data_IF_508932781701
#
_entry.id   IF_508932781701
#
_cell.length_a   1.000
_cell.length_b   1.000
_cell.length_c   1.000
_cell.angle_alpha   90.00
_cell.angle_beta   90.00
_cell.angle_gamma   90.00
#
_symmetry.space_group_name_H-M   'P 1'
#
loop_
_entity.id
_entity.type
_entity.pdbx_description
1 polymer ?
#
# COMPACT_ATOMS: atom_id res chain seq x y z
N UNK A 1 -35.83 11.62 -3.34
CA UNK A 1 -35.71 11.82 -1.90
C UNK A 1 -35.03 13.07 -1.60
N UNK A 2 -35.49 14.38 -0.85
CA UNK A 2 -34.97 15.58 -0.53
C UNK A 2 -34.78 15.35 1.06
N UNK A 3 -33.37 15.66 1.26
CA UNK A 3 -33.04 16.10 2.74
C UNK A 3 -31.60 15.81 2.79
N UNK A 4 -30.51 15.87 3.22
CA UNK A 4 -30.09 17.16 4.22
C UNK A 4 -28.77 18.08 4.07
N UNK A 5 -28.95 19.36 3.40
CA UNK A 5 -27.77 20.15 2.77
C UNK A 5 -27.65 21.30 3.64
N UNK A 6 -28.67 21.65 5.24
CA UNK A 6 -28.60 22.59 6.33
C UNK A 6 -27.25 22.36 6.84
N UNK A 7 -27.06 21.12 7.40
CA UNK A 7 -26.09 20.99 8.58
C UNK A 7 -25.02 21.09 8.37
N UNK A 8 -24.41 22.13 7.29
CA UNK A 8 -22.52 22.16 7.07
C UNK A 8 -22.71 23.54 6.96
N UNK A 9 -23.81 24.29 6.71
CA UNK A 9 -23.66 25.74 6.39
C UNK A 9 -23.44 26.28 7.34
N UNK A 10 -24.15 25.55 9.00
CA UNK A 10 -23.76 26.03 10.37
C UNK A 10 -22.81 26.62 10.76
N UNK A 11 -22.12 25.89 10.46
CA UNK A 11 -20.64 25.58 11.67
C UNK A 11 -19.68 26.58 11.16
N UNK A 12 -19.98 26.92 9.57
CA UNK A 12 -18.79 28.05 8.90
C UNK A 12 -19.16 29.79 9.28
N UNK A 13 -20.64 29.31 9.39
CA UNK A 13 -21.28 30.92 9.72
C UNK A 13 -20.85 31.21 10.89
N UNK A 14 -21.01 30.53 12.27
CA UNK A 14 -20.71 30.70 13.55
C UNK A 14 -18.66 31.23 13.56
N UNK A 15 -18.24 30.40 12.76
CA UNK A 15 -16.71 31.14 13.22
C UNK A 15 -16.34 32.19 12.54
N UNK A 16 -17.15 32.60 11.27
CA UNK A 16 -16.59 33.62 10.67
C UNK A 16 -17.65 35.07 11.23
N UNK A 17 -19.01 34.44 12.56
CA UNK A 17 -19.23 35.85 13.22
C UNK A 17 -18.17 35.87 14.00
N UNK A 18 -17.61 34.89 14.66
CA UNK A 18 -16.60 35.10 15.90
C UNK A 18 -15.75 35.87 15.06
N UNK A 19 -14.71 35.63 14.44
CA UNK A 19 -13.74 36.54 14.00
C UNK A 19 -14.21 37.66 13.56
N UNK A 20 -15.48 38.05 13.26
CA UNK A 20 -15.88 39.98 12.73
C UNK A 20 -16.02 40.61 13.92
N UNK A 21 -16.98 39.84 15.15
CA UNK A 21 -17.18 41.01 16.07
C UNK A 21 -15.81 40.95 17.14
N UNK A 22 -14.56 40.71 17.06
CA UNK A 22 -13.44 40.93 18.18
C UNK A 22 -13.10 42.28 16.97
N UNK A 23 -13.56 42.78 15.79
CA UNK A 23 -12.97 43.93 15.86
C UNK A 23 -13.56 45.40 15.33
N UNK A 24 -14.44 45.53 16.38
CA UNK A 24 -15.41 46.67 16.71
C UNK A 24 -16.15 47.00 17.74
N UNK A 25 -15.87 47.41 18.78
CA UNK A 25 -16.49 48.08 19.83
C UNK A 25 -15.20 48.80 20.69
N UNK A 26 -15.44 50.41 20.68
CA UNK A 26 -14.60 50.88 21.52
C UNK A 26 -15.29 51.54 22.37
N UNK A 27 -15.76 50.45 23.33
CA UNK A 27 -16.39 50.74 24.71
C UNK A 27 -16.62 49.80 25.85
N UNK A 28 -15.54 49.46 26.97
CA UNK A 28 -16.11 49.43 28.10
C UNK A 28 -14.68 49.07 28.82
N UNK A 29 -14.31 50.06 29.55
CA UNK A 29 -13.46 50.05 30.54
C UNK A 29 -13.93 49.86 31.73
N UNK A 30 -13.45 48.58 32.09
CA UNK A 30 -14.02 47.47 33.65
C UNK A 30 -13.23 46.23 33.09
N UNK A 31 -11.64 45.94 33.19
CA UNK A 31 -10.66 44.87 33.26
C UNK A 31 -10.81 44.31 34.53
N UNK A 32 -11.78 43.56 34.56
CA UNK A 32 -10.77 41.78 35.82
C UNK A 32 -9.89 41.52 34.91
N UNK A 33 -8.90 41.27 35.57
CA UNK A 33 -6.96 40.85 35.06
C UNK A 33 -7.20 39.44 33.94
N UNK A 34 -6.76 39.25 32.75
CA UNK A 34 -7.21 38.23 31.85
C UNK A 34 -6.58 37.33 32.19
N UNK A 35 -6.38 36.48 33.21
CA UNK A 35 -5.57 34.89 33.60
C UNK A 35 -6.85 34.14 33.38
N UNK A 36 -8.40 34.21 33.99
CA UNK A 36 -9.29 33.61 34.17
C UNK A 36 -9.72 33.04 32.57
N UNK A 37 -10.05 33.84 31.85
CA UNK A 37 -10.50 33.88 30.52
C UNK A 37 -9.93 32.78 29.52
N UNK A 38 -8.27 33.61 29.53
CA UNK A 38 -7.49 32.82 28.49
C UNK A 38 -7.19 31.07 29.17
N UNK A 39 -7.26 31.00 30.39
CA UNK A 39 -7.24 29.53 30.89
C UNK A 39 -8.06 28.61 30.50
N UNK A 40 -9.49 29.53 30.83
CA UNK A 40 -10.38 28.26 30.51
C UNK A 40 -10.46 28.36 28.53
N UNK A 41 -9.98 29.18 28.07
CA UNK A 41 -10.14 28.95 26.33
C UNK A 41 -9.54 27.92 26.01
N UNK A 42 -7.89 27.68 26.65
CA UNK A 42 -6.99 26.95 27.05
C UNK A 42 -7.20 25.31 27.37
N UNK A 43 -7.90 25.19 28.22
CA UNK A 43 -8.73 24.18 28.90
C UNK A 43 -9.77 23.55 27.39
N UNK A 44 -10.26 24.40 27.33
CA UNK A 44 -11.77 24.09 26.47
C UNK A 44 -11.02 23.55 24.89
N UNK A 45 -9.89 24.37 24.57
CA UNK A 45 -8.88 23.88 22.91
C UNK A 45 -8.36 22.23 23.30
N UNK A 46 -7.79 22.11 24.94
CA UNK A 46 -7.32 20.99 25.24
C UNK A 46 -8.32 19.79 25.16
N UNK A 47 -10.05 20.06 25.80
CA UNK A 47 -10.68 19.16 25.59
C UNK A 47 -11.17 18.62 24.36
N UNK A 48 -11.38 19.87 23.57
CA UNK A 48 -12.12 19.60 22.06
C UNK A 48 -10.72 19.11 21.15
N UNK A 49 -9.50 18.93 21.29
CA UNK A 49 -8.54 18.41 20.46
C UNK A 49 -8.50 17.10 21.20
N UNK A 50 -8.87 16.91 22.49
CA UNK A 50 -8.87 15.27 22.72
C UNK A 50 -10.36 14.81 22.73
N UNK A 51 -11.19 15.05 22.43
CA UNK A 51 -12.48 14.70 22.13
C UNK A 51 -12.08 14.61 20.50
N UNK A 52 -12.00 15.35 19.43
CA UNK A 52 -11.56 14.89 18.06
C UNK A 52 -10.76 13.67 17.95
N UNK A 53 -9.60 14.31 18.90
CA UNK A 53 -8.57 12.61 18.77
C UNK A 53 -9.25 11.46 19.13
N UNK A 54 -10.17 11.34 19.68
CA UNK A 54 -11.14 10.06 20.53
C UNK A 54 -12.04 9.79 19.29
N UNK A 55 -12.53 11.03 19.01
CA UNK A 55 -13.37 10.60 17.50
C UNK A 55 -12.61 10.33 16.37
N UNK A 56 -11.38 10.68 16.38
CA UNK A 56 -10.50 10.54 14.79
C UNK A 56 -10.40 9.16 14.94
N UNK A 57 -9.99 8.24 16.53
CA UNK A 57 -9.64 7.24 16.45
C UNK A 57 -10.41 6.13 16.04
N UNK A 58 -11.85 6.17 16.58
CA UNK A 58 -13.40 5.50 16.31
C UNK A 58 -13.91 5.26 15.36
N UNK A 59 -13.53 6.71 14.52
CA UNK A 59 -13.90 7.00 12.95
C UNK A 59 -12.95 5.60 11.96
N UNK A 60 -11.41 5.56 12.84
CA UNK A 60 -10.56 5.40 11.85
C UNK A 60 -10.62 3.40 12.45
N UNK A 61 -11.11 3.38 13.14
CA UNK A 61 -11.28 1.54 13.28
C UNK A 61 -11.92 0.84 12.62
N UNK A 62 -13.21 2.00 12.62
CA UNK A 62 -14.64 1.74 11.49
C UNK A 62 -14.21 1.53 10.15
N UNK A 63 -13.25 2.51 9.58
CA UNK A 63 -13.17 2.70 8.64
C UNK A 63 -11.57 1.21 8.11
N UNK A 64 -10.88 1.12 8.60
CA UNK A 64 -10.25 -0.03 8.48
C UNK A 64 -10.65 -1.67 8.57
N UNK A 65 -12.05 -1.42 9.76
CA UNK A 65 -12.92 -2.19 9.26
C UNK A 65 -13.62 -3.01 8.11
N UNK A 66 -13.79 -1.10 7.52
CA UNK A 66 -14.56 -1.50 6.23
C UNK A 66 -14.05 -1.72 4.67
N UNK A 67 -12.60 -0.94 5.28
CA UNK A 67 -11.39 -1.16 3.67
C UNK A 67 -11.31 -3.54 4.00
N UNK A 68 -11.20 -3.38 4.72
CA UNK A 68 -11.32 -5.02 5.36
C UNK A 68 -12.44 -5.59 4.94
N UNK A 69 -13.25 -5.46 4.79
CA UNK A 69 -14.69 -5.89 4.76
C UNK A 69 -15.19 -6.04 3.16
N UNK A 70 -14.46 -4.62 2.23
CA UNK A 70 -14.96 -4.83 1.09
C UNK A 70 -14.09 -4.99 -0.31
N UNK A 71 -12.47 -4.58 0.19
CA UNK A 71 -11.55 -5.39 -0.32
C UNK A 71 -11.27 -6.91 -0.01
N UNK A 72 -12.05 -7.93 0.47
CA UNK A 72 -12.13 -9.18 0.56
C UNK A 72 -13.31 -9.73 -0.78
N UNK A 73 -12.82 -10.53 -1.81
CA UNK A 73 -13.29 -11.50 -2.32
C UNK A 73 -14.53 -12.25 -1.34
N UNK A 74 -15.57 -12.70 -1.46
CA UNK A 74 -16.65 -12.49 -0.58
C UNK A 74 -16.25 -14.69 0.67
N UNK A 75 -15.43 -15.05 0.31
CA UNK A 75 -15.27 -16.46 0.46
C UNK A 75 -13.72 -16.54 1.46
N UNK A 76 -13.02 -15.63 1.72
CA UNK A 76 -11.73 -15.72 2.55
C UNK A 76 -11.69 -15.64 4.20
N UNK A 77 -11.16 -16.95 4.53
CA UNK A 77 -11.10 -17.22 6.29
C UNK A 77 -9.12 -16.53 6.16
N UNK A 78 -8.62 -16.01 7.32
CA UNK A 78 -7.54 -15.28 7.90
C UNK A 78 -6.61 -16.65 7.80
N UNK A 79 -5.50 -16.72 7.33
CA UNK A 79 -4.65 -17.28 7.62
C UNK A 79 -4.32 -17.33 9.06
N UNK A 80 -3.48 -18.67 9.74
CA UNK A 80 -2.94 -18.52 11.33
C UNK A 80 -1.05 -17.82 10.61
N UNK A 81 -1.37 -16.56 10.92
CA UNK A 81 0.29 -15.96 10.75
C UNK A 81 0.75 -16.40 11.83
N UNK A 82 1.80 -16.95 11.12
CA UNK A 82 3.56 -17.01 12.23
C UNK A 82 3.71 -16.00 12.56
N UNK A 83 4.65 -16.03 13.49
CA UNK A 83 5.26 -14.67 13.86
C UNK A 83 6.43 -14.46 13.35
N UNK A 84 6.88 -15.42 13.27
CA UNK A 84 8.34 -15.10 11.66
C UNK A 84 7.81 -14.07 10.64
N UNK A 85 7.03 -14.72 10.15
CA UNK A 85 6.68 -14.21 8.91
C UNK A 85 6.05 -12.29 8.93
N UNK A 86 5.46 -12.29 10.28
CA UNK A 86 4.80 -11.23 10.92
C UNK A 86 6.55 -10.13 10.59
N UNK A 87 7.39 -11.04 11.53
CA UNK A 87 8.41 -10.19 11.60
C UNK A 87 9.23 -9.88 10.81
N UNK A 88 9.20 -10.69 9.76
CA UNK A 88 10.43 -10.75 8.56
C UNK A 88 9.38 -9.57 7.35
N UNK A 89 8.15 -9.48 7.27
CA UNK A 89 7.63 -8.66 6.42
C UNK A 89 7.20 -7.13 7.01
N UNK A 90 7.29 -7.29 8.53
CA UNK A 90 7.06 -6.07 9.06
C UNK A 90 9.25 -5.12 8.86
N UNK A 91 10.00 -5.89 9.08
CA UNK A 91 11.15 -5.54 8.99
C UNK A 91 11.96 -5.12 7.39
N UNK A 92 11.10 -5.82 6.41
CA UNK A 92 11.15 -5.61 5.47
C UNK A 92 10.63 -4.26 4.49
N UNK A 93 9.12 -4.14 4.88
CA UNK A 93 8.15 -3.19 4.44
C UNK A 93 8.67 -1.50 5.10
N UNK A 94 8.59 -1.85 6.30
CA UNK A 94 8.98 -0.90 7.55
C UNK A 94 9.18 0.26 6.65
N UNK A 95 11.11 0.27 6.07
CA UNK A 95 12.02 0.87 6.09
C UNK A 95 11.73 1.92 4.65
N UNK A 96 10.70 0.97 3.31
CA UNK A 96 10.19 1.52 2.47
C UNK A 96 9.04 1.89 2.61
N UNK A 97 7.95 1.92 3.53
CA UNK A 97 7.06 2.55 3.51
C UNK A 97 7.60 4.14 4.44
N UNK A 98 8.26 4.28 5.30
CA UNK A 98 8.97 5.53 5.53
C UNK A 98 9.58 5.89 4.89
N UNK A 99 10.14 5.86 4.10
CA UNK A 99 11.18 6.84 2.94
C UNK A 99 10.17 7.31 2.21
N UNK A 100 9.32 6.20 1.97
CA UNK A 100 7.94 6.72 0.90
C UNK A 100 7.04 7.99 1.33
N UNK A 101 7.16 7.59 2.93
CA UNK A 101 6.37 8.61 3.53
C UNK A 101 7.30 9.83 3.69
N UNK A 102 8.33 10.11 3.81
CA UNK A 102 9.55 10.98 3.90
C UNK A 102 9.39 12.07 2.47
N UNK A 103 9.58 11.48 1.67
CA UNK A 103 9.48 11.91 0.01
C UNK A 103 8.09 12.13 -0.25
N UNK A 104 7.24 11.69 0.12
CA UNK A 104 5.32 12.23 0.09
C UNK A 104 5.54 13.40 0.98
N UNK A 105 5.92 13.67 2.11
CA UNK A 105 5.50 15.30 3.23
C UNK A 105 6.47 16.32 2.27
N UNK A 106 7.91 15.79 1.36
CA UNK A 106 8.53 16.53 0.39
C UNK A 106 7.90 17.02 -0.48
N UNK A 107 7.27 16.17 -1.15
CA UNK A 107 7.02 16.45 -2.57
C UNK A 107 5.74 17.67 -2.20
N UNK A 108 5.22 18.19 -1.75
CA UNK A 108 4.11 18.61 -1.22
C UNK A 108 4.53 20.57 -1.26
N UNK A 109 6.23 20.62 -0.91
CA UNK A 109 6.84 21.75 -0.58
C UNK A 109 7.41 22.21 -2.39
N UNK A 110 7.72 21.53 -2.97
CA UNK A 110 8.18 21.38 -3.99
C UNK A 110 7.23 22.34 -5.29
N UNK A 111 7.93 22.62 -6.24
CA UNK A 111 7.30 23.50 -7.02
C UNK A 111 6.68 22.29 -8.77
N UNK A 112 5.74 22.39 -8.88
CA UNK A 112 5.01 21.73 -10.06
C UNK A 112 6.09 21.02 -11.03
N UNK A 113 6.38 21.92 -11.62
CA UNK A 113 8.20 21.36 -12.38
C UNK A 113 8.87 22.42 -12.01
N UNK A 114 10.61 21.97 -12.55
CA UNK A 114 11.52 22.76 -12.68
C UNK A 114 12.59 21.99 -13.49
N UNK A 115 13.03 23.15 -14.11
CA UNK A 115 14.18 22.69 -15.05
C UNK A 115 15.34 22.63 -14.82
N UNK A 116 15.79 22.40 -13.70
CA UNK A 116 17.17 22.59 -13.14
C UNK A 116 17.26 22.14 -11.77
N UNK A 117 16.09 21.58 -10.84
CA UNK A 117 15.94 21.07 -9.79
C UNK A 117 14.72 20.16 -9.57
N UNK A 118 14.88 19.03 -8.38
CA UNK A 118 13.94 18.60 -8.53
C UNK A 118 12.64 18.46 -8.38
N UNK A 119 11.83 18.50 -9.17
CA UNK A 119 10.70 18.92 -9.09
C UNK A 119 9.29 17.83 -8.88
N UNK A 120 8.09 17.63 -8.59
CA UNK A 120 7.02 16.81 -8.00
C UNK A 120 7.11 15.95 -8.66
N UNK A 121 7.24 15.94 -10.66
CA UNK A 121 7.58 14.95 -11.20
C UNK A 121 8.31 13.96 -11.11
N UNK A 122 9.84 14.35 -10.58
CA UNK A 122 10.71 13.37 -10.36
C UNK A 122 10.62 12.62 -9.09
N UNK A 123 9.64 13.58 -8.11
CA UNK A 123 10.01 13.10 -6.58
C UNK A 123 8.42 12.12 -7.03
N UNK A 124 7.61 12.18 -8.10
CA UNK A 124 6.41 10.81 -8.26
C UNK A 124 6.58 9.82 -8.63
N UNK A 125 8.18 10.26 -9.56
CA UNK A 125 8.60 8.91 -9.66
C UNK A 125 9.53 8.33 -8.78
N UNK A 126 9.91 8.30 -7.95
CA UNK A 126 11.23 8.00 -6.62
C UNK A 126 9.89 7.24 -5.71
N UNK A 127 8.90 7.96 -5.75
CA UNK A 127 7.67 7.66 -5.24
C UNK A 127 6.72 6.23 -5.34
N UNK A 128 6.92 6.29 -6.91
CA UNK A 128 6.72 5.00 -7.56
C UNK A 128 7.68 3.90 -7.68
N UNK A 129 8.61 3.94 -7.45
CA UNK A 129 9.56 2.97 -7.63
C UNK A 129 9.78 2.25 -5.99
N UNK A 130 9.45 3.14 -5.10
CA UNK A 130 9.14 2.86 -3.59
C UNK A 130 8.09 2.18 -3.45
N UNK A 131 6.93 2.58 -4.06
CA UNK A 131 5.74 1.96 -4.49
C UNK A 131 6.37 0.18 -4.50
N UNK A 132 7.10 0.30 -5.93
CA UNK A 132 6.97 -0.97 -6.40
C UNK A 132 8.17 -1.72 -5.99
N UNK A 133 8.71 -1.63 -4.88
CA UNK A 133 9.62 -2.24 -3.78
C UNK A 133 8.79 -2.44 -2.64
N UNK A 134 7.56 -1.86 -2.07
CA UNK A 134 7.11 -2.30 -1.27
C UNK A 134 6.34 -3.16 -1.86
N UNK A 135 5.24 -3.23 -2.78
CA UNK A 135 5.17 -4.32 -3.74
C UNK A 135 5.50 -5.65 -3.70
N UNK A 136 6.59 -5.74 -4.20
CA UNK A 136 7.69 -6.43 -3.78
C UNK A 136 7.83 -7.49 -2.81
N UNK A 137 8.11 -6.94 -1.64
CA UNK A 137 8.35 -6.93 0.00
C UNK A 137 6.63 -7.67 -0.02
N UNK A 138 5.58 -7.09 -0.28
CA UNK A 138 3.97 -7.85 -0.08
C UNK A 138 3.96 -9.14 -0.61
N UNK A 139 4.42 -9.14 -1.77
CA UNK A 139 3.88 -10.38 -2.73
C UNK A 139 5.04 -11.23 -2.26
N UNK A 140 6.43 -11.39 -1.38
CA UNK A 140 7.07 -12.18 -0.85
C UNK A 140 6.34 -13.51 -0.40
N UNK A 141 6.36 -14.68 -0.97
CA UNK A 141 5.40 -15.80 -0.38
C UNK A 141 6.67 -16.92 -0.98
N UNK A 142 6.12 -18.11 0.36
CA UNK A 142 6.74 -19.08 -0.49
C UNK A 142 6.11 -19.92 -1.69
N UNK A 143 4.60 -19.52 -2.16
CA UNK A 143 4.55 -19.82 -3.06
C UNK A 143 5.04 -19.02 -4.48
N UNK A 144 6.39 -18.45 -4.42
CA UNK A 144 7.07 -18.62 -5.39
C UNK A 144 7.75 -19.62 -5.66
N UNK A 145 8.22 -20.65 -4.66
CA UNK A 145 9.14 -21.43 -5.22
C UNK A 145 8.26 -22.70 -5.78
N UNK A 146 7.26 -23.11 -5.12
CA UNK A 146 6.11 -23.58 -6.87
C UNK A 146 6.31 -23.33 -7.69
N UNK A 147 6.40 -22.08 -7.63
CA UNK A 147 6.43 -21.55 -9.29
C UNK A 147 7.27 -21.63 -10.00
N UNK A 148 8.18 -21.36 -9.45
CA UNK A 148 10.00 -21.81 -9.78
C UNK A 148 9.90 -23.51 -10.52
N UNK A 149 9.55 -24.14 -9.32
CA UNK A 149 9.51 -25.52 -9.87
C UNK A 149 8.69 -25.89 -11.11
N UNK A 150 7.27 -25.84 -10.80
CA UNK A 150 6.52 -25.86 -11.97
C UNK A 150 7.24 -25.28 -13.58
N UNK A 151 7.57 -24.49 -13.69
CA UNK A 151 8.46 -23.53 -14.78
C UNK A 151 9.44 -24.85 -14.86
N UNK A 152 10.57 -25.23 -14.08
CA UNK A 152 11.55 -26.18 -14.40
C UNK A 152 10.87 -27.39 -14.71
N UNK A 153 9.82 -27.63 -14.28
CA UNK A 153 9.16 -29.31 -14.28
C UNK A 153 8.36 -29.09 -15.94
N UNK A 154 8.25 -27.93 -16.71
CA UNK A 154 7.56 -27.64 -17.68
C UNK A 154 8.64 -27.60 -18.69
N UNK A 155 9.68 -26.64 -18.10
CA UNK A 155 10.56 -27.09 -19.33
C UNK A 155 11.21 -28.32 -19.70
N UNK A 156 11.59 -29.27 -18.44
CA UNK A 156 12.16 -30.60 -18.66
C UNK A 156 11.31 -31.16 -19.31
N UNK A 157 9.90 -31.18 -19.41
CA UNK A 157 8.77 -31.86 -20.41
C UNK A 157 9.46 -31.16 -21.49
N UNK A 158 9.40 -29.97 -21.69
CA UNK A 158 8.88 -29.28 -23.23
C UNK A 158 10.21 -29.91 -23.75
N UNK A 159 11.74 -29.70 -22.96
CA UNK A 159 13.16 -30.41 -23.85
C UNK A 159 13.00 -31.71 -23.99
N UNK A 160 12.10 -32.48 -23.28
CA UNK A 160 12.19 -33.80 -23.56
C UNK A 160 11.44 -34.44 -24.86
N UNK A 161 10.43 -33.61 -25.13
CA UNK A 161 9.36 -33.48 -25.91
C UNK A 161 10.20 -33.38 -27.28
N UNK A 162 11.32 -32.33 -27.46
CA UNK A 162 12.08 -32.11 -28.38
C UNK A 162 13.45 -33.41 -28.59
N UNK A 163 13.62 -33.75 -27.39
CA UNK A 163 14.49 -34.64 -28.19
C UNK A 163 14.53 -35.96 -28.35
N UNK A 164 12.98 -36.04 -27.82
CA UNK A 164 12.09 -37.39 -28.52
C UNK A 164 12.01 -36.76 -30.36
N UNK A 165 11.65 -36.02 -30.60
CA UNK A 165 11.10 -35.61 -31.99
C UNK A 165 12.50 -35.55 -32.68
N UNK A 166 13.82 -35.07 -32.03
CA UNK A 166 15.06 -35.27 -32.61
C UNK A 166 15.56 -36.73 -33.05
N UNK A 167 15.69 -37.59 -31.64
CA UNK A 167 15.91 -38.66 -31.97
C UNK A 167 14.81 -39.55 -32.51
N UNK A 168 13.59 -39.00 -33.08
CA UNK A 168 13.20 -39.90 -33.85
C UNK A 168 13.46 -39.64 -35.22
N UNK A 169 13.62 -38.75 -35.16
CA UNK A 169 14.34 -38.43 -36.86
C UNK A 169 15.84 -38.89 -37.24
N UNK A 170 16.52 -38.84 -36.13
CA UNK A 170 17.92 -39.53 -36.03
C UNK A 170 18.10 -40.55 -36.50
N UNK A 171 16.69 -41.86 -35.50
CA UNK A 171 16.50 -42.91 -35.75
C UNK A 171 16.16 -43.54 -37.21
N UNK A 172 15.47 -42.57 -38.03
CA UNK A 172 15.69 -43.30 -39.33
C UNK A 172 16.06 -43.65 -40.28
N UNK A 173 17.86 -42.79 -39.96
CA UNK A 173 18.91 -42.44 -40.68
C UNK A 173 19.97 -43.87 -39.84
N UNK A 174 19.73 -44.23 -38.77
CA UNK A 174 20.66 -45.01 -37.94
C UNK A 174 20.69 -46.52 -38.40
N UNK A 175 21.53 -47.02 -38.66
CA UNK A 175 21.65 -48.32 -38.66
C UNK A 175 21.25 -49.22 -37.64
N UNK A 176 21.47 -50.63 -38.26
CA UNK A 176 20.33 -51.84 -37.37
C UNK A 176 22.14 -52.28 -36.64
N UNK A 177 22.92 -52.05 -37.00
CA UNK A 177 23.69 -52.76 -35.99
C UNK A 177 25.11 -51.96 -36.56
N UNK A 178 26.22 -51.43 -35.47
CA UNK A 178 27.12 -50.63 -35.59
C UNK A 178 28.52 -50.60 -34.69
N UNK A 179 29.42 -50.30 -35.36
CA UNK A 179 30.91 -50.40 -34.74
C UNK A 179 30.70 -48.89 -34.27
N UNK A 180 30.48 -47.90 -35.12
CA UNK A 180 30.56 -46.56 -35.12
C UNK A 180 29.35 -46.11 -34.99
N UNK A 181 29.01 -45.27 -34.51
CA UNK A 181 27.81 -44.36 -34.21
C UNK A 181 26.65 -44.87 -33.22
N UNK A 182 25.07 -44.21 -33.07
CA UNK A 182 23.82 -45.04 -32.30
C UNK A 182 23.51 -45.33 -33.30
N UNK A 183 23.08 -46.83 -32.96
CA UNK A 183 21.79 -47.29 -33.13
C UNK A 183 20.41 -47.33 -33.23
N UNK A 184 19.48 -47.88 -33.78
CA UNK A 184 18.20 -47.94 -34.13
C UNK A 184 17.82 -48.15 -32.35
N UNK A 185 18.58 -49.44 -31.93
CA UNK A 185 17.97 -49.74 -30.63
C UNK A 185 18.55 -48.91 -29.76
N UNK A 186 19.15 -48.36 -29.85
CA UNK A 186 20.11 -47.40 -29.00
C UNK A 186 19.43 -45.71 -28.90
N UNK A 187 18.88 -45.35 -30.16
CA UNK A 187 17.80 -44.42 -30.04
C UNK A 187 16.30 -44.68 -29.56
N UNK A 188 16.07 -46.10 -29.82
CA UNK A 188 14.45 -46.35 -29.00
C UNK A 188 14.97 -46.23 -27.64
N UNK A 189 16.18 -46.76 -26.73
CA UNK A 189 16.38 -46.68 -25.84
C UNK A 189 16.46 -45.43 -25.03
N UNK A 190 17.18 -43.94 -25.76
CA UNK A 190 16.96 -43.02 -25.32
C UNK A 190 15.76 -42.26 -25.35
N UNK A 191 14.93 -42.68 -26.78
CA UNK A 191 13.25 -41.86 -26.56
C UNK A 191 12.63 -42.46 -25.12
N UNK A 192 12.99 -43.78 -25.15
CA UNK A 192 12.11 -44.40 -23.91
C UNK A 192 12.43 -43.64 -22.60
N UNK A 193 13.74 -43.53 -22.37
CA UNK A 193 14.40 -42.40 -21.15
C UNK A 193 13.16 -40.78 -21.32
N UNK A 194 13.43 -40.51 -22.53
CA UNK A 194 12.91 -39.10 -22.56
C UNK A 194 11.18 -39.38 -22.16
N UNK A 195 10.50 -40.67 -22.79
CA UNK A 195 9.12 -40.69 -22.23
C UNK A 195 8.91 -40.89 -20.94
N UNK A 196 9.94 -41.90 -20.22
CA UNK A 196 10.24 -42.02 -18.97
C UNK A 196 10.03 -40.42 -17.89
N UNK A 197 11.19 -39.96 -18.32
CA UNK A 197 11.30 -38.12 -17.80
C UNK A 197 9.85 -37.74 -18.14
N UNK A 198 9.32 -37.69 -18.94
CA UNK A 198 7.96 -36.69 -19.10
C UNK A 198 6.87 -37.14 -18.62
N UNK A 199 7.09 -38.62 -18.24
CA UNK A 199 6.08 -39.23 -17.30
C UNK A 199 6.38 -38.61 -15.76
N UNK A 200 7.32 -38.68 -15.16
CA UNK A 200 8.02 -38.84 -14.18
C UNK A 200 7.62 -37.06 -13.45
N UNK A 201 8.43 -36.10 -14.50
CA UNK A 201 7.85 -34.89 -14.34
C UNK A 201 6.28 -34.53 -14.60
N UNK A 202 5.81 -35.07 -15.04
CA UNK A 202 4.08 -34.85 -14.96
C UNK A 202 3.72 -34.96 -13.57
N UNK A 203 3.74 -36.39 -13.50
CA UNK A 203 3.45 -37.15 -11.84
C UNK A 203 4.08 -35.89 -10.89
N UNK A 204 5.12 -35.28 -10.82
CA UNK A 204 5.76 -34.17 -10.00
C UNK A 204 4.81 -33.38 -10.11
N UNK A 205 4.79 -32.36 -11.58
CA UNK A 205 4.16 -31.26 -11.31
C UNK A 205 2.62 -31.48 -10.72
N UNK A 206 2.23 -32.60 -11.08
CA UNK A 206 0.19 -32.89 -10.61
C UNK A 206 0.66 -32.91 -9.02
N UNK A 207 1.98 -33.73 -8.59
CA UNK A 207 1.54 -33.43 -7.23
C UNK A 207 1.86 -31.99 -6.37
N UNK A 208 2.81 -31.04 -7.64
CA UNK A 208 3.35 -29.87 -6.75
C UNK A 208 2.11 -28.41 -6.58
N UNK A 209 1.38 -29.32 -8.06
CA UNK A 209 -0.03 -28.18 -8.26
C UNK A 209 -0.88 -28.31 -7.55
N UNK A 210 -1.16 -29.66 -6.84
CA UNK A 210 -1.67 -30.26 -5.11
C UNK A 210 -1.43 -29.09 -4.41
N UNK A 211 -0.66 -29.27 -4.04
CA UNK A 211 0.52 -28.72 -3.11
C UNK A 211 0.04 -27.21 -2.99
N UNK A 212 0.42 -26.55 -4.08
CA UNK A 212 0.20 -25.37 -4.46
C UNK A 212 -1.50 -25.49 -4.02
N UNK A 213 -2.46 -25.38 -4.77
CA UNK A 213 -3.72 -25.29 -4.08
C UNK A 213 -4.06 -25.48 -3.01
N UNK A 214 -3.40 -26.56 -2.24
CA UNK A 214 -3.71 -26.42 -0.59
C UNK A 214 -3.09 -25.16 0.18
N UNK A 215 -1.90 -24.59 -0.56
CA UNK A 215 -1.35 -23.70 0.76
C UNK A 215 -2.10 -22.21 -0.09
N UNK A 216 -2.40 -22.04 -0.99
CA UNK A 216 -3.10 -21.46 -1.61
C UNK A 216 -4.71 -20.65 -0.67
N UNK A 217 -5.39 -22.31 -0.43
CA UNK A 217 -6.54 -22.29 0.76
C UNK A 217 -6.31 -22.06 1.71
N UNK A 218 -5.06 -22.48 2.81
CA UNK A 218 -4.43 -22.33 4.17
C UNK A 218 -4.47 -20.54 4.20
N UNK A 219 -3.84 -19.78 3.17
CA UNK A 219 -4.15 -18.17 2.65
C UNK A 219 -5.33 -17.80 2.83
N UNK A 220 -6.52 -18.58 2.61
CA UNK A 220 -7.86 -18.41 2.41
C UNK A 220 -8.25 -17.98 1.18
N UNK A 221 -6.92 -18.65 -0.37
CA UNK A 221 -8.17 -18.57 -1.55
C UNK A 221 -8.36 -19.92 -1.54
N UNK A 222 -10.00 -19.46 -1.41
CA UNK A 222 -10.69 -20.30 -1.90
C UNK A 222 -10.96 -20.65 -3.77
N UNK A 223 -10.06 -21.56 -3.92
CA UNK A 223 -10.06 -21.99 -5.78
C UNK A 223 -10.24 -23.24 -5.60
N UNK A 224 -11.33 -23.68 -6.91
CA UNK A 224 -11.66 -24.76 -7.08
C UNK A 224 -10.03 -25.43 -8.55
N UNK A 225 -9.89 -26.50 -8.17
CA UNK A 225 -8.69 -27.10 -9.26
C UNK A 225 -8.49 -26.60 -10.22
N UNK A 226 -9.47 -26.43 -11.27
CA UNK A 226 -9.61 -25.91 -12.39
C UNK A 226 -9.00 -24.14 -12.59
N UNK A 227 -10.13 -23.60 -11.48
CA UNK A 227 -8.91 -22.13 -11.51
C UNK A 227 -7.78 -22.16 -10.59
N UNK A 228 -7.29 -22.91 -10.03
CA UNK A 228 -5.90 -23.06 -9.59
C UNK A 228 -4.61 -23.69 -10.75
N UNK A 229 -5.26 -24.66 -11.84
CA UNK A 229 -4.34 -25.03 -13.09
C UNK A 229 -4.82 -23.87 -14.06
N UNK A 230 -5.78 -23.09 -14.25
CA UNK A 230 -5.93 -21.97 -14.63
C UNK A 230 -4.63 -20.78 -14.47
N UNK A 231 -4.69 -20.78 -12.98
CA UNK A 231 -3.70 -19.88 -12.79
C UNK A 231 -2.39 -20.09 -12.86
N UNK A 232 -2.41 -20.97 -12.29
CA UNK A 232 -0.87 -21.68 -12.86
C UNK A 232 -0.10 -21.70 -14.23
N UNK A 233 -1.40 -21.82 -15.06
CA UNK A 233 -0.74 -22.04 -16.71
C UNK A 233 -1.03 -20.97 -17.20
N UNK A 234 -1.69 -19.94 -17.02
CA UNK A 234 -1.98 -18.68 -17.56
C UNK A 234 -1.08 -17.46 -16.97
N UNK A 235 -0.11 -16.49 -17.97
CA UNK A 235 0.96 -15.49 -17.45
C UNK A 235 -0.12 -14.41 -16.16
N UNK A 236 -1.18 -14.16 -16.08
CA UNK A 236 -2.11 -13.39 -15.97
C UNK A 236 -2.24 -13.61 -14.38
N UNK A 237 -2.20 -15.25 -14.04
CA UNK A 237 -2.11 -16.23 -12.92
C UNK A 237 -1.30 -16.17 -11.81
N UNK A 238 0.05 -14.92 -12.46
CA UNK A 238 0.72 -14.56 -11.64
C UNK A 238 0.50 -13.32 -10.88
N UNK A 239 0.44 -12.31 -11.36
CA UNK A 239 -0.65 -10.86 -11.22
C UNK A 239 -1.71 -10.97 -9.94
N UNK A 240 -3.01 -11.97 -10.32
CA UNK A 240 -3.25 -12.02 -9.67
C UNK A 240 -4.02 -12.63 -8.32
N UNK A 241 -2.81 -13.46 -8.11
CA UNK A 241 -2.05 -14.55 -7.13
C UNK A 241 -1.45 -13.52 -6.10
N UNK A 242 -0.89 -13.17 -6.58
CA UNK A 242 0.46 -11.40 -6.10
C UNK A 242 -0.79 -10.72 -5.27
N UNK A 243 -1.74 -10.17 -6.27
CA UNK A 243 -2.76 -9.40 -5.52
C UNK A 243 -3.31 -10.04 -4.29
N UNK A 244 -3.82 -11.50 -4.46
CA UNK A 244 -4.20 -12.20 -2.91
C UNK A 244 -2.99 -11.94 -1.65
N UNK A 245 -2.20 -12.25 -1.83
CA UNK A 245 -1.20 -12.67 -1.27
C UNK A 245 -0.59 -10.65 -0.32
N UNK A 246 -0.84 -9.99 -1.49
CA UNK A 246 -0.54 -8.44 -1.08
C UNK A 246 -1.58 -8.35 -0.30
N UNK A 247 -2.91 -8.44 -0.54
CA UNK A 247 -4.15 -8.36 0.47
C UNK A 247 -4.11 -8.85 1.94
N UNK A 248 -3.42 -10.08 1.74
CA UNK A 248 -3.48 -10.51 3.34
C UNK A 248 -2.38 -9.59 3.72
N UNK A 249 -1.00 -9.87 3.29
CA UNK A 249 0.15 -9.10 3.93
C UNK A 249 -0.05 -7.79 4.38
N UNK A 250 -1.02 -6.79 3.34
CA UNK A 250 -1.63 -5.70 4.11
C UNK A 250 -2.63 -5.70 5.12
N UNK A 251 -3.47 -6.71 5.20
CA UNK A 251 -4.12 -6.96 6.62
C UNK A 251 -3.76 -7.01 7.94
N UNK A 252 -2.54 -7.57 7.56
CA UNK A 252 -1.60 -8.14 8.81
C UNK A 252 -0.77 -6.87 9.08
N UNK A 253 -0.42 -6.42 8.14
CA UNK A 253 0.43 -4.87 8.68
C UNK A 253 -0.80 -3.89 9.33
N UNK A 254 -1.52 -3.72 8.69
CA UNK A 254 -3.15 -2.99 9.41
C UNK A 254 -3.01 -2.89 10.20
N UNK A 255 -3.22 -4.46 10.68
CA UNK A 255 -3.47 -4.42 12.25
C UNK A 255 -2.76 -4.41 13.27
N UNK A 256 -1.50 -4.34 12.17
CA UNK A 256 -0.14 -3.83 13.78
C UNK A 256 -0.22 -2.38 13.88
N UNK A 257 -0.62 -1.46 12.84
CA UNK A 257 -0.43 -0.45 12.69
C UNK A 257 -2.05 -0.05 13.62
N UNK A 258 -2.50 -0.40 13.46
CA UNK A 258 -4.10 -0.09 14.36
C UNK A 258 -3.37 -0.52 15.77
N UNK A 259 -2.93 -1.71 16.35
CA UNK A 259 -2.45 -1.80 17.82
C UNK A 259 -1.14 -0.73 18.43
N UNK A 260 -0.76 -0.37 17.42
CA UNK A 260 0.40 0.73 17.53
C UNK A 260 -0.06 1.86 17.50
N UNK A 261 -0.96 2.80 17.13
CA UNK A 261 -2.16 3.62 17.09
C UNK A 261 -2.71 3.60 18.53
N UNK A 262 -3.27 2.60 19.10
CA UNK A 262 -3.84 2.23 20.14
C UNK A 262 -3.10 3.05 21.30
N UNK A 263 -1.70 1.76 21.28
CA UNK A 263 -0.60 1.59 22.22
C UNK A 263 0.24 3.36 22.29
N UNK A 264 0.28 4.24 21.38
CA UNK A 264 1.04 5.31 21.53
C UNK A 264 0.02 6.38 21.97
N UNK A 265 -1.23 6.23 22.36
CA UNK A 265 -1.80 7.36 23.52
C UNK A 265 -2.05 8.61 23.03
N UNK A 266 -1.34 9.19 23.87
CA UNK A 266 -1.40 10.67 23.16
C UNK A 266 -0.20 11.03 22.55
N UNK A 267 0.74 10.63 22.08
CA UNK A 267 1.73 10.23 21.84
C UNK A 267 1.37 10.96 19.37
N UNK A 268 1.16 12.02 19.52
CA UNK A 268 0.61 13.04 18.38
C UNK A 268 1.67 12.68 17.16
N UNK A 269 3.13 12.42 17.55
CA UNK A 269 4.10 12.07 16.78
C UNK A 269 3.77 10.58 16.02
N UNK A 270 4.05 9.79 17.07
CA UNK A 270 4.04 8.43 16.77
C UNK A 270 3.12 8.40 15.76
N UNK A 271 1.76 8.46 16.18
CA UNK A 271 0.20 8.48 15.63
C UNK A 271 0.18 8.96 14.45
N UNK A 272 1.00 10.44 14.07
CA UNK A 272 0.64 10.71 12.66
C UNK A 272 1.97 9.81 11.69
N UNK A 273 3.14 9.78 12.94
CA UNK A 273 3.82 8.47 11.89
C UNK A 273 3.15 7.18 11.15
N UNK A 274 2.33 6.38 12.23
CA UNK A 274 1.61 5.19 11.92
C UNK A 274 0.03 5.69 10.78
N UNK A 275 -0.17 6.59 10.91
CA UNK A 275 -1.71 7.35 10.12
C UNK A 275 -0.60 7.49 8.61
N UNK A 276 0.68 7.63 8.48
CA UNK A 276 1.12 8.44 7.44
C UNK A 276 1.84 6.93 6.67
N UNK A 277 2.14 5.66 7.55
CA UNK A 277 2.54 4.33 6.89
C UNK A 277 0.99 3.96 6.89
N UNK A 278 0.14 3.79 6.93
CA UNK A 278 -0.84 3.76 6.34
C UNK A 278 -1.54 4.17 4.98
N UNK A 279 -1.42 5.25 5.31
CA UNK A 279 -1.57 5.98 3.47
C UNK A 279 -0.56 5.35 2.48
N UNK A 280 0.71 5.33 2.58
CA UNK A 280 1.65 4.66 1.54
C UNK A 280 1.57 3.03 1.47
N UNK A 281 0.78 2.43 2.65
CA UNK A 281 0.18 1.25 2.50
C UNK A 281 -0.60 0.96 1.32
N UNK A 282 -1.61 1.59 1.82
CA UNK A 282 -2.90 1.93 0.43
C UNK A 282 -2.39 2.61 -0.90
N UNK A 283 -1.39 3.39 -0.86
CA UNK A 283 -0.98 4.12 -2.04
C UNK A 283 -0.19 2.87 -2.54
N UNK A 284 0.44 1.51 -2.29
CA UNK A 284 1.17 0.44 -2.92
C UNK A 284 0.26 -0.54 -3.49
N UNK A 285 -0.59 -0.65 -2.40
CA UNK A 285 -1.94 -1.70 -2.55
C UNK A 285 -2.77 -0.75 -4.29
N UNK A 286 -2.77 0.53 -4.26
CA UNK A 286 -3.71 0.68 -4.86
C UNK A 286 -2.73 0.69 -6.86
N UNK A 287 -1.39 0.87 -6.20
CA UNK A 287 -0.42 0.93 -7.34
C UNK A 287 -0.49 -0.18 -8.27
N UNK A 288 -0.64 -1.81 -7.35
CA UNK A 288 -0.45 -3.02 -7.74
C UNK A 288 -2.00 -2.98 -8.55
N UNK A 289 -2.98 -2.92 -8.28
CA UNK A 289 -3.90 -3.23 -9.29
C UNK A 289 -4.38 -2.05 -10.39
N UNK A 290 -3.41 -1.07 -10.56
CA UNK A 290 -2.97 -0.36 -11.85
C UNK A 290 -2.05 -1.39 -12.97
N UNK A 291 -1.18 -1.80 -11.76
CA UNK A 291 -0.40 -2.48 -12.51
C UNK A 291 -0.68 -3.68 -13.31
N UNK A 292 -1.73 -4.74 -12.41
CA UNK A 292 -2.32 -5.82 -13.05
C UNK A 292 -3.33 -5.59 -14.15
N UNK A 293 -4.14 -4.35 -13.93
CA UNK A 293 -5.20 -3.29 -15.08
C UNK A 293 -4.38 -3.11 -16.20
N UNK A 294 -2.96 -2.78 -16.46
CA UNK A 294 -2.22 -2.11 -17.14
C UNK A 294 -1.97 -3.33 -17.97
N UNK A 295 -1.22 -4.37 -17.26
CA UNK A 295 -0.46 -5.94 -18.21
C UNK A 295 -1.48 -6.42 -19.06
N UNK A 296 -3.08 -6.55 -18.22
CA UNK A 296 -4.02 -7.10 -19.29
C UNK A 296 -4.16 -6.49 -20.07
N UNK A 297 -4.73 -4.86 -20.24
CA UNK A 297 -4.85 -4.17 -21.55
C UNK A 297 -4.10 -3.84 -22.33
N UNK A 298 -2.85 -3.85 -22.05
CA UNK A 298 -1.41 -3.36 -22.90
C UNK A 298 -0.57 -4.13 -23.19
N UNK A 299 -1.21 -5.36 -22.75
CA UNK A 299 0.39 -6.58 -23.07
C UNK A 299 -0.44 -7.86 -23.63
N UNK A 300 -1.07 -8.28 -22.46
CA UNK A 300 -2.03 -9.57 -22.95
C UNK A 300 -3.36 -9.64 -24.23
N UNK A 301 -4.38 -8.46 -24.01
CA UNK A 301 -4.92 -8.63 -24.69
C UNK A 301 -4.63 -8.01 -26.27
N UNK A 302 -3.82 -7.33 -26.49
CA UNK A 302 -3.02 -7.24 -27.73
C UNK A 302 -2.55 -8.50 -28.28
N UNK A 303 -1.92 -9.16 -27.99
CA UNK A 303 -0.93 -10.36 -27.89
C UNK A 303 -2.46 -11.33 -28.31
N UNK A 304 -3.05 -11.38 -27.56
CA UNK A 304 -4.43 -12.47 -28.00
C UNK A 304 -5.19 -11.99 -29.21
N UNK A 305 -5.23 -10.87 -29.77
CA UNK A 305 -6.22 -10.17 -30.59
C UNK A 305 -4.95 -10.67 -32.03
N UNK A 306 -3.56 -10.26 -31.93
CA UNK A 306 -2.91 -10.94 -33.11
C UNK A 306 -2.88 -12.39 -33.26
N UNK A 307 -3.11 -13.06 -32.53
CA UNK A 307 -3.30 -14.80 -32.18
C UNK A 307 -4.65 -14.93 -33.53
N UNK A 308 -6.06 -14.21 -32.92
CA UNK A 308 -7.20 -14.27 -32.81
C UNK A 308 -7.31 -13.71 -34.82
N UNK A 309 -6.60 -12.67 -35.33
CA UNK A 309 -6.21 -12.39 -36.35
C UNK A 309 -5.58 -13.32 -37.17
N UNK A 310 -4.83 -13.95 -36.70
CA UNK A 310 -3.84 -14.71 -37.42
C UNK A 310 -4.41 -16.28 -37.70
N UNK A 311 -5.13 -16.40 -36.73
CA UNK A 311 -6.00 -17.86 -37.49
C UNK A 311 -7.07 -17.39 -38.28
N UNK A 312 -7.96 -16.32 -37.96
CA UNK A 312 -9.05 -15.78 -39.08
C UNK A 312 -8.15 -15.70 -40.96
N UNK A 313 -7.01 -14.75 -41.11
CA UNK A 313 -6.11 -15.07 -41.85
C UNK A 313 -5.90 -16.14 -42.57
N UNK A 314 -5.62 -17.44 -41.52
CA UNK A 314 -5.27 -18.79 -42.37
C UNK A 314 -6.56 -19.47 -42.62
N UNK A 315 -7.63 -19.44 -41.66
CA UNK A 315 -9.08 -19.64 -42.28
C UNK A 315 -9.53 -19.01 -43.68
N UNK A 316 -9.22 -17.88 -43.44
CA UNK A 316 -9.24 -17.71 -45.32
C UNK A 316 -8.35 -18.53 -46.28
N UNK A 317 -7.30 -18.59 -46.45
CA UNK A 317 -6.46 -18.72 -46.70
C UNK A 317 -6.72 -20.42 -46.68
N UNK A 318 -7.08 -21.22 -46.32
CA UNK A 318 -7.51 -22.74 -45.60
C UNK A 318 -8.57 -22.92 -46.55
N UNK A 319 -9.39 -22.10 -46.72
CA UNK A 319 -10.88 -22.10 -47.54
C UNK A 319 -10.92 -21.84 -48.94
N UNK A 320 -9.51 -20.88 -49.55
CA UNK A 320 -9.17 -20.97 -50.78
C UNK A 320 -8.60 -21.80 -51.02
N UNK A 321 -7.70 -22.64 -50.24
CA UNK A 321 -7.04 -24.12 -50.86
C UNK A 321 -8.23 -24.77 -51.08
N UNK A 322 -9.38 -25.41 -50.41
CA UNK A 322 -10.47 -25.99 -50.35
C UNK A 322 -10.95 -25.84 -51.42
N UNK A 323 -11.28 -24.67 -52.34
CA UNK A 323 -11.92 -24.66 -53.54
C UNK A 323 -10.93 -25.38 -54.95
N UNK A 324 -9.42 -25.02 -54.34
CA UNK A 324 -8.31 -25.76 -55.54
C UNK A 324 -7.86 -27.11 -55.17
N UNK A 325 -7.70 -27.78 -54.07
CA UNK A 325 -6.94 -29.06 -53.69
C UNK A 325 -8.01 -29.71 -52.88
N UNK A 326 -8.93 -30.30 -53.76
CA UNK A 326 -10.02 -31.54 -53.77
C UNK A 326 -9.60 -32.67 -53.32
N UNK A 327 -8.09 -32.84 -53.57
CA UNK A 327 -6.94 -34.45 -52.95
C UNK A 327 -6.91 -34.03 -51.35
N UNK A 328 -7.05 -33.18 -50.73
CA UNK A 328 -6.24 -32.36 -49.75
C UNK A 328 -7.37 -32.23 -48.69
N UNK A 329 -9.00 -32.20 -49.39
CA UNK A 329 -9.93 -32.13 -48.61
C UNK A 329 -9.92 -32.18 -46.78
N UNK A 330 -9.67 -33.56 -46.86
CA UNK A 330 -9.59 -34.21 -45.07
C UNK A 330 -8.30 -33.56 -44.42
N UNK A 331 -7.23 -33.22 -44.50
CA UNK A 331 -6.42 -32.58 -43.93
C UNK A 331 -6.80 -30.84 -43.65
N UNK A 332 -7.00 -30.13 -45.11
CA UNK A 332 -7.68 -28.83 -45.04
C UNK A 332 -9.23 -28.37 -44.24
N UNK A 333 -9.83 -30.02 -43.80
CA UNK A 333 -10.95 -29.39 -43.00
C UNK A 333 -10.22 -29.60 -41.59
N UNK A 334 -9.52 -30.75 -41.32
CA UNK A 334 -9.00 -30.59 -40.00
C UNK A 334 -7.97 -29.23 -39.77
N UNK A 335 -7.27 -28.65 -40.31
CA UNK A 335 -7.06 -27.24 -40.37
C UNK A 335 -8.25 -26.31 -40.28
N UNK A 336 -8.86 -26.17 -41.07
CA UNK A 336 -9.83 -25.19 -40.79
C UNK A 336 -10.77 -25.39 -39.40
N UNK A 337 -10.97 -26.65 -38.46
CA UNK A 337 -11.64 -27.11 -37.54
C UNK A 337 -10.59 -26.44 -36.20
N UNK A 338 -9.42 -26.71 -36.59
CA UNK A 338 -8.45 -26.56 -35.80
C UNK A 338 -8.21 -24.39 -35.28
N UNK A 339 -8.15 -24.50 -36.87
CA UNK A 339 -8.28 -22.80 -36.93
C UNK A 339 -9.46 -21.92 -36.13
N UNK A 340 -11.00 -22.42 -36.40
CA UNK A 340 -11.92 -21.96 -36.06
C UNK A 340 -11.93 -22.56 -34.61
N UNK A 341 -11.02 -23.23 -33.51
CA UNK A 341 -11.34 -23.57 -32.04
C UNK A 341 -10.01 -22.70 -31.79
N UNK A 342 -8.60 -22.33 -32.23
CA UNK A 342 -8.25 -21.21 -31.88
C UNK A 342 -8.70 -20.13 -31.63
N UNK A 343 -9.65 -19.66 -33.01
CA UNK A 343 -10.55 -18.13 -33.01
C UNK A 343 -11.35 -18.20 -31.40
N UNK A 344 -12.37 -19.34 -31.10
CA UNK A 344 -13.08 -19.46 -30.29
C UNK A 344 -12.32 -19.65 -28.87
N UNK A 345 -11.03 -19.66 -28.46
CA UNK A 345 -10.43 -20.10 -27.26
C UNK A 345 -9.64 -18.32 -27.35
N UNK A 346 -9.28 -17.91 -28.54
CA UNK A 346 -9.08 -16.61 -28.17
C UNK A 346 -9.84 -15.59 -27.48
N UNK A 347 -11.16 -16.12 -27.77
CA UNK A 347 -12.22 -15.23 -28.01
C UNK A 347 -12.88 -15.47 -26.54
N UNK A 348 -13.09 -16.44 -25.98
CA UNK A 348 -13.37 -16.73 -24.63
C UNK A 348 -12.44 -16.48 -23.63
N UNK A 349 -10.92 -16.57 -23.48
CA UNK A 349 -9.86 -16.12 -22.83
C UNK A 349 -9.87 -14.31 -23.25
N UNK A 350 -9.97 -13.71 -24.18
CA UNK A 350 -9.69 -12.56 -24.04
C UNK A 350 -11.15 -11.54 -23.53
N UNK A 351 -12.36 -12.05 -23.50
CA UNK A 351 -13.81 -12.01 -22.82
C UNK A 351 -13.76 -11.83 -21.10
N UNK A 352 -12.96 -12.85 -20.67
CA UNK A 352 -12.16 -13.56 -19.48
C UNK A 352 -11.40 -12.40 -19.09
N UNK A 353 -10.32 -11.98 -19.38
CA UNK A 353 -9.40 -10.95 -19.04
C UNK A 353 -10.21 -9.79 -18.90
N UNK A 354 -10.92 -9.46 -19.81
CA UNK A 354 -11.32 -8.06 -20.01
C UNK A 354 -12.90 -7.88 -18.35
N UNK A 355 -13.10 -8.89 -18.08
CA UNK A 355 -13.96 -9.30 -17.14
C UNK A 355 -12.58 -9.26 -15.72
N UNK A 356 -11.88 -9.99 -15.61
CA UNK A 356 -11.10 -9.73 -14.74
C UNK A 356 -10.41 -8.02 -14.19
N UNK A 357 -10.26 -7.47 -15.42
CA UNK A 357 -9.41 -6.62 -15.58
C UNK A 357 -11.08 -5.06 -14.86
N UNK A 358 -11.85 -5.15 -15.21
CA UNK A 358 -13.16 -4.69 -14.88
C UNK A 358 -13.65 -4.59 -13.09
N UNK A 359 -12.88 -5.66 -12.35
CA UNK A 359 -13.14 -6.61 -10.92
C UNK A 359 -12.10 -5.82 -10.73
N UNK A 360 -10.74 -5.55 -11.04
CA UNK A 360 -9.52 -5.38 -10.12
C UNK A 360 -9.91 -3.68 -10.19
N UNK A 361 -10.48 -3.15 -11.33
CA UNK A 361 -10.97 -1.75 -11.22
C UNK A 361 -11.86 -1.46 -10.56
N UNK A 362 -12.94 -1.85 -10.27
CA UNK A 362 -13.89 -1.98 -9.29
C UNK A 362 -13.46 -1.94 -8.14
N UNK A 363 -12.07 -2.77 -7.91
CA UNK A 363 -11.92 -3.13 -6.53
C UNK A 363 -10.68 -1.83 -6.27
N UNK A 364 -10.25 -1.22 -7.27
CA UNK A 364 -9.28 0.05 -7.08
C UNK A 364 -10.13 1.00 -6.66
N UNK A 365 -11.01 1.62 -7.41
CA UNK A 365 -12.13 2.68 -7.11
C UNK A 365 -12.64 2.50 -5.47
N UNK A 366 -12.77 1.28 -5.18
CA UNK A 366 -13.26 1.57 -3.54
C UNK A 366 -11.85 1.90 -3.02
N UNK A 367 -10.69 1.33 -3.25
CA UNK A 367 -9.86 1.60 -2.53
C UNK A 367 -9.19 3.04 -2.67
N UNK A 368 -9.17 3.50 -3.92
CA UNK A 368 -8.72 4.90 -3.72
C UNK A 368 -10.16 6.16 -2.85
N UNK A 369 -11.50 5.43 -2.58
CA UNK A 369 -12.21 6.36 -1.91
C UNK A 369 -11.62 6.51 -0.46
N UNK A 370 -11.13 5.02 -0.03
CA UNK A 370 -10.34 4.49 1.25
C UNK A 370 -9.09 5.89 1.41
N UNK A 371 -8.30 5.94 0.50
CA UNK A 371 -7.18 6.01 0.60
C UNK A 371 -7.31 8.00 0.73
N UNK A 372 -8.53 8.32 0.05
CA UNK A 372 -8.73 9.32 0.08
C UNK A 372 -8.95 10.25 1.54
N UNK A 373 -10.15 9.14 2.30
CA UNK A 373 -10.08 9.20 3.57
C UNK A 373 -8.95 9.12 4.36
N UNK A 374 -8.48 8.20 4.35
CA UNK A 374 -6.38 8.06 4.68
C UNK A 374 -6.18 9.55 5.18
N UNK A 375 -5.98 9.84 4.02
CA UNK A 375 -5.08 11.12 3.68
C UNK A 375 -5.87 12.14 4.30
N UNK A 376 -7.25 12.27 4.46
CA UNK A 376 -7.70 13.24 5.09
C UNK A 376 -7.42 13.22 6.32
N UNK A 377 -7.43 11.96 7.56
CA UNK A 377 -7.20 11.96 8.45
C UNK A 377 -6.26 12.10 8.52
N UNK A 378 -5.16 11.61 7.64
CA UNK A 378 -3.36 11.88 8.28
C UNK A 378 -3.01 13.59 8.07
N UNK A 379 -3.90 13.95 7.62
CA UNK A 379 -3.70 16.05 7.58
C UNK A 379 -4.74 15.92 8.71
N UNK A 380 -5.47 15.93 8.84
CA UNK A 380 -5.98 15.87 10.46
C UNK A 380 -5.46 16.11 11.66
N UNK A 381 -4.72 14.99 11.44
CA UNK A 381 -3.46 14.40 12.62
C UNK A 381 -2.08 15.50 12.83
N UNK A 382 -2.01 15.25 11.31
CA UNK A 382 -0.21 16.34 11.31
C UNK A 382 -0.92 18.04 11.63
N UNK A 383 -1.55 18.32 10.88
CA UNK A 383 -2.13 19.66 11.23
C UNK A 383 -2.34 19.70 12.83
N UNK A 384 -3.15 19.44 13.70
CA UNK A 384 -3.19 19.12 14.86
C UNK A 384 -2.33 19.39 15.72
N UNK A 385 -1.38 18.50 15.05
CA UNK A 385 0.25 17.70 15.78
C UNK A 385 1.12 19.58 15.48
N UNK A 386 1.14 19.84 14.80
CA UNK A 386 2.11 21.39 14.44
C UNK A 386 0.82 22.34 15.27
N UNK A 387 0.05 22.69 15.12
CA UNK A 387 -0.72 23.39 16.02
C UNK A 387 -0.40 23.05 17.82
N UNK A 388 -0.38 21.96 18.03
CA UNK A 388 -0.09 21.45 19.57
C UNK A 388 1.86 21.61 19.82
N UNK A 389 1.98 21.82 18.80
CA UNK A 389 4.05 21.67 19.28
C UNK A 389 4.40 23.45 18.82
N UNK A 390 3.32 24.08 17.99
CA UNK A 390 3.10 26.05 18.24
C UNK A 390 2.86 26.70 19.57
N UNK A 391 2.43 25.90 20.06
CA UNK A 391 1.26 26.33 21.59
C UNK A 391 2.64 25.72 22.51
N UNK A 392 2.95 24.99 22.53
CA UNK A 392 4.13 24.05 23.20
C UNK A 392 5.36 25.41 23.44
N UNK A 393 5.90 25.01 21.90
CA UNK A 393 7.11 26.07 21.71
C UNK A 393 6.73 27.59 22.44
N UNK A 394 5.42 28.07 22.03
CA UNK A 394 5.40 29.03 22.55
C UNK A 394 5.18 29.64 24.12
N UNK A 395 4.53 28.94 24.87
CA UNK A 395 4.38 28.28 26.31
C UNK A 395 6.26 28.25 26.55
N UNK A 396 6.78 27.63 25.83
CA UNK A 396 8.40 27.53 26.52
C UNK A 396 9.32 28.97 26.36
N UNK A 397 8.49 29.33 25.04
CA UNK A 397 9.24 30.73 24.95
C UNK A 397 8.77 31.77 25.86
N UNK A 398 7.20 31.96 26.62
CA UNK A 398 7.12 33.03 27.27
C UNK A 398 7.24 32.76 28.65
N UNK A 399 7.61 31.46 29.09
CA UNK A 399 8.19 30.85 30.49
C UNK A 399 9.67 31.48 30.43
N UNK A 400 10.25 31.30 29.59
CA UNK A 400 11.62 32.20 29.49
C UNK A 400 11.89 33.55 29.61
N UNK A 401 11.32 33.94 28.85
CA UNK A 401 11.09 35.21 29.31
C UNK A 401 10.14 35.74 30.33
N UNK A 402 9.29 35.19 31.11
CA UNK A 402 8.96 35.69 32.51
C UNK A 402 10.08 35.56 33.47
N UNK A 403 10.86 34.19 33.05
CA UNK A 403 11.73 33.75 33.95
C UNK A 403 13.07 34.51 33.88
N UNK A 404 13.31 35.75 32.81
CA UNK A 404 14.88 36.46 32.66
C UNK A 404 14.03 38.33 32.92
N UNK A 405 12.74 38.18 33.73
CA UNK A 405 12.47 39.45 33.98
C UNK A 405 12.86 39.75 35.63
N UNK A 406 13.72 40.73 35.62
CA UNK A 406 14.37 40.97 36.68
C UNK A 406 13.77 40.81 37.99
N UNK A 407 14.27 40.16 38.88
CA UNK A 407 14.07 40.14 40.28
C UNK A 407 13.47 41.73 40.91
N UNK A 408 12.25 41.57 41.02
CA UNK A 408 11.75 42.53 41.74
C UNK A 408 12.88 43.34 42.81
N UNK A 409 13.28 44.70 42.65
CA UNK A 409 14.22 45.11 43.61
C UNK A 409 13.13 44.72 45.05
N UNK A 410 13.80 44.18 45.56
CA UNK A 410 13.38 44.23 47.10
C UNK A 410 13.51 45.78 48.00
N UNK A 411 12.34 46.48 48.13
CA UNK A 411 12.39 47.48 48.42
C UNK A 411 13.47 47.50 49.72
N UNK A 412 14.33 48.85 49.40
CA UNK A 412 15.65 48.87 50.41
C UNK A 412 14.88 49.37 51.65
N UNK A 413 14.44 48.00 52.73
CA UNK A 413 13.82 48.65 53.93
C UNK A 413 15.61 48.75 54.70
N UNK A 414 15.36 50.08 55.03
CA UNK A 414 17.01 50.61 55.62
C UNK A 414 16.56 50.43 57.16
N UNK A 415 16.69 49.68 57.48
CA UNK A 415 16.71 49.02 59.01
C UNK A 415 18.57 49.36 59.58
N UNK A 416 18.95 50.01 58.50
CA UNK A 416 20.46 50.51 59.34
C UNK A 416 19.96 51.76 59.64
N UNK A 417 19.71 52.42 58.41
CA UNK A 417 19.63 53.95 58.76
C UNK A 417 18.62 53.99 60.37
N UNK A 418 17.79 53.29 59.93
CA UNK A 418 16.36 53.86 61.41
C UNK A 418 17.09 53.22 62.67
N UNK A 419 18.31 52.11 62.70
CA UNK A 419 19.19 52.20 63.86
C UNK A 419 19.68 53.34 64.36
N UNK A 420 20.24 54.20 63.19
CA UNK A 420 21.44 55.20 63.68
C UNK A 420 20.74 56.23 63.86
N UNK A 421 19.29 56.43 63.13
CA UNK A 421 18.59 57.64 63.81
C UNK A 421 17.97 57.64 64.81
N UNK A 422 17.55 56.21 65.75
CA UNK A 422 17.28 55.88 67.16
C UNK A 422 18.81 56.09 67.87
N UNK A 423 19.82 55.52 67.37
CA UNK A 423 21.21 56.20 68.26
C UNK A 423 21.52 57.47 68.09
N UNK A 424 21.28 58.39 67.21
CA UNK A 424 21.70 60.04 67.63
C UNK A 424 20.53 60.68 68.24
N UNK A 425 19.26 59.82 68.10
CA UNK A 425 18.43 60.45 68.75
C UNK A 425 18.32 59.85 70.65
N UNK A 426 18.65 58.83 70.47
CA UNK A 426 18.79 58.74 72.24
C UNK A 426 20.18 59.57 72.77
N UNK A 427 21.54 59.87 71.69
CA UNK A 427 22.31 60.79 72.51
C UNK A 427 22.19 62.17 72.21
N UNK A 428 21.26 62.34 71.53
CA UNK A 428 20.96 63.92 71.86
C UNK A 428 19.75 64.73 73.06
N UNK A 429 19.22 63.50 72.93
CA UNK A 429 18.33 63.22 74.58
C UNK A 429 19.44 63.10 75.80
N UNK A 430 20.20 62.55 75.92
CA UNK A 430 21.39 62.30 76.73
C UNK A 430 22.07 63.14 76.72
N UNK A 431 22.17 64.74 75.92
CA UNK A 431 22.87 65.85 75.99
C UNK A 431 21.95 66.96 76.48
N UNK A 432 20.81 66.65 75.91
CA UNK A 432 19.49 67.36 76.71
C UNK A 432 19.51 67.88 78.17
N UNK A 433 19.48 66.37 78.79
CA UNK A 433 19.05 66.09 80.15
C UNK A 433 20.39 66.82 80.73
N UNK A 434 21.64 66.68 80.64
CA UNK A 434 23.10 67.04 81.39
C UNK A 434 22.97 68.45 80.74
N UNK A 435 22.09 69.37 81.06
CA UNK A 435 22.86 70.82 80.49
C UNK A 435 21.50 71.02 80.96
N UNK A 436 20.67 71.04 82.18
CA UNK A 436 19.39 72.18 83.45
C UNK A 436 20.30 71.52 84.48
#
# INVERSE_FOLDING_TARGET
>A
MKLNHQQHAGLLISLLTALSNAAADPALNTAEPPQSQSADVWQHSQQQAEQLWQQSRSTVSDWWQRAQRKAAPTDMQPPLSDAEHLSHLWNSLLPTLERTLVLQDEQRTRPPQAWLRRDQVDVQADIAALLDEAVAVLSEAPVQQYRARIRELEQAISNARQDIDQYRQQRIGAPLNATLGKTRSEYDALIAKCQATINTNTQELNSIKQQFAQELRQIGLNLTDEQVDFLLTTVVGDNLIDLGIVFDNIKIITEQLEELVRDSGEDLNSTRRYYGLYVVLLRAFTHMHLTVEQVIEADYIPRIDAIAQRARELSQETRALQQTQLTQANVLNANLAAQELTMRATQLYSDYLLQQAEQVRAARLVLERDLATALNTYETVRVSGEFVNLVKTSQQLIDGVLKRQVPALQPFQNLALKREFEKLTVQLRTHHIAAR
#
